data_IF_344417668188
#
_entry.id   IF_344417668188
#
_cell.length_a   1.000
_cell.length_b   1.000
_cell.length_c   1.000
_cell.angle_alpha   90.00
_cell.angle_beta   90.00
_cell.angle_gamma   90.00
#
_symmetry.space_group_name_H-M   'P 1'
#
loop_
_entity.id
_entity.type
_entity.pdbx_description
1 polymer ?
#
# COMPACT_ATOMS: atom_id res chain seq x y z
N UNK A 1 10.54 -47.99 16.22
CA UNK A 1 10.30 -47.82 16.12
C UNK A 1 9.68 -46.72 15.61
N UNK A 2 8.97 -45.96 15.13
CA UNK A 2 8.37 -45.52 14.99
C UNK A 2 8.51 -43.95 15.04
N UNK A 3 8.58 -43.70 14.92
CA UNK A 3 8.38 -42.46 14.42
C UNK A 3 7.40 -41.63 14.28
N UNK A 4 7.58 -40.72 14.38
CA UNK A 4 6.33 -39.43 14.74
C UNK A 4 6.51 -38.50 14.08
N UNK A 5 6.83 -38.33 13.22
CA UNK A 5 7.43 -37.05 12.75
C UNK A 5 6.34 -36.21 12.36
N UNK A 6 5.10 -36.72 11.74
CA UNK A 6 4.53 -35.95 11.01
C UNK A 6 3.60 -34.84 11.46
N UNK A 7 3.96 -34.14 12.58
CA UNK A 7 3.58 -33.55 13.11
C UNK A 7 3.75 -32.01 12.49
N UNK A 8 4.94 -31.70 11.99
CA UNK A 8 5.48 -30.58 11.51
C UNK A 8 4.51 -29.87 10.51
N UNK A 9 3.94 -30.44 9.63
CA UNK A 9 3.56 -30.50 8.42
C UNK A 9 2.08 -29.48 8.42
N UNK A 10 1.55 -29.19 9.77
CA UNK A 10 0.77 -28.34 10.01
C UNK A 10 0.73 -27.32 10.45
N UNK A 11 1.85 -26.76 10.97
CA UNK A 11 2.34 -25.16 11.73
C UNK A 11 3.19 -24.87 10.20
N UNK A 12 3.30 -25.83 9.38
CA UNK A 12 3.60 -25.05 8.15
C UNK A 12 2.62 -24.24 7.30
N UNK A 13 1.71 -24.98 7.60
CA UNK A 13 0.30 -24.28 6.67
C UNK A 13 0.00 -23.04 7.67
N UNK A 14 -0.21 -23.02 8.73
CA UNK A 14 -0.49 -22.07 9.31
C UNK A 14 0.43 -20.35 9.32
N UNK A 15 2.13 -21.10 9.16
CA UNK A 15 3.05 -19.90 8.38
C UNK A 15 2.57 -19.57 7.66
N UNK A 16 2.21 -20.51 6.19
CA UNK A 16 1.95 -19.85 4.82
C UNK A 16 1.01 -19.11 4.89
N UNK A 17 -0.46 -19.50 5.66
CA UNK A 17 -1.49 -18.73 5.66
C UNK A 17 -0.87 -17.05 6.34
N UNK A 18 -0.34 -16.89 7.29
CA UNK A 18 0.09 -15.45 7.89
C UNK A 18 1.03 -14.64 6.70
N UNK A 19 2.07 -15.49 6.71
CA UNK A 19 2.81 -14.72 5.22
C UNK A 19 2.16 -14.10 4.42
N UNK A 20 1.07 -15.26 3.83
CA UNK A 20 0.29 -14.30 2.45
C UNK A 20 -0.63 -13.52 2.88
N UNK A 21 -1.12 -13.07 3.88
CA UNK A 21 -1.63 -11.88 4.57
C UNK A 21 -0.49 -10.79 4.74
N UNK A 22 0.28 -10.82 5.02
CA UNK A 22 1.38 -9.99 5.28
C UNK A 22 2.11 -9.25 4.30
N UNK A 23 1.86 -10.11 3.36
CA UNK A 23 2.56 -10.19 1.94
C UNK A 23 1.86 -8.61 1.16
N UNK A 24 0.47 -8.76 1.48
CA UNK A 24 0.33 -7.68 0.94
C UNK A 24 0.38 -6.44 1.51
N UNK A 25 0.48 -6.13 2.51
CA UNK A 25 1.07 -4.85 3.26
C UNK A 25 2.36 -4.60 2.90
N UNK A 26 2.91 -5.47 3.15
CA UNK A 26 4.76 -5.52 2.61
C UNK A 26 4.56 -5.33 1.35
N UNK A 27 3.92 -5.57 0.05
CA UNK A 27 4.22 -5.24 -1.60
C UNK A 27 3.50 -3.84 -1.23
N UNK A 28 2.60 -3.44 -0.57
CA UNK A 28 2.22 -2.02 -1.18
C UNK A 28 3.22 -1.44 -0.08
N UNK A 29 3.99 -1.48 0.89
CA UNK A 29 5.25 -0.42 1.45
C UNK A 29 6.25 -0.72 0.61
N UNK A 30 6.66 -1.29 -0.42
CA UNK A 30 7.70 -2.00 -1.56
C UNK A 30 6.99 -0.86 -2.64
N UNK A 31 5.89 -1.10 -2.95
CA UNK A 31 5.28 -0.29 -3.96
C UNK A 31 5.43 1.38 -3.79
N UNK A 32 4.96 1.57 -2.39
CA UNK A 32 5.44 3.12 -2.11
C UNK A 32 6.88 3.73 -2.14
N UNK A 33 7.71 2.78 -1.67
CA UNK A 33 9.01 3.07 -1.63
C UNK A 33 9.63 3.15 -3.62
N UNK A 34 9.76 2.64 -4.08
CA UNK A 34 9.37 2.31 -5.52
C UNK A 34 9.25 3.92 -5.91
N UNK A 35 7.86 4.23 -5.30
CA UNK A 35 7.36 5.36 -6.38
C UNK A 35 8.60 6.86 -5.25
N UNK A 36 8.83 6.39 -4.10
CA UNK A 36 10.15 7.65 -3.53
C UNK A 36 11.36 7.52 -4.14
N UNK A 37 11.89 6.60 -4.87
CA UNK A 37 12.96 6.33 -5.69
C UNK A 37 13.07 6.86 -7.02
N UNK A 38 11.52 6.68 -7.37
CA UNK A 38 11.70 7.41 -9.24
C UNK A 38 10.56 8.54 -8.83
N UNK A 39 11.76 9.60 -9.12
CA UNK A 39 11.54 11.33 -9.36
C UNK A 39 10.04 11.60 -10.62
N UNK A 40 9.78 10.96 -11.58
CA UNK A 40 8.70 10.81 -12.34
C UNK A 40 7.35 10.29 -11.47
N UNK A 41 7.29 9.20 -11.00
CA UNK A 41 6.46 9.05 -10.22
C UNK A 41 6.23 9.88 -8.71
N UNK A 42 7.71 10.13 -8.21
CA UNK A 42 7.25 11.01 -6.94
C UNK A 42 6.40 12.29 -7.29
N UNK A 43 7.05 12.70 -8.50
CA UNK A 43 6.07 14.50 -9.27
C UNK A 43 4.64 13.82 -9.10
N UNK A 44 4.48 12.50 -9.84
CA UNK A 44 2.65 12.22 -10.21
C UNK A 44 2.08 11.95 -8.81
N UNK A 45 3.15 11.71 -7.48
CA UNK A 45 2.31 11.24 -6.47
C UNK A 45 1.72 12.31 -5.80
N UNK A 46 3.00 13.30 -5.56
CA UNK A 46 2.87 14.98 -4.83
C UNK A 46 1.82 15.52 -5.72
N UNK A 47 1.46 15.75 -7.24
CA UNK A 47 0.67 16.44 -7.67
C UNK A 47 -0.83 16.15 -7.10
N UNK A 48 -1.22 14.27 -7.25
CA UNK A 48 -2.26 13.75 -7.01
C UNK A 48 -2.24 13.91 -5.25
N UNK A 49 -1.58 14.17 -4.56
CA UNK A 49 -1.86 14.70 -3.32
C UNK A 49 -2.00 15.71 -3.03
N UNK A 50 -1.74 17.12 -3.42
CA UNK A 50 -1.88 18.39 -3.85
C UNK A 50 -3.40 18.68 -4.45
N UNK A 51 -4.14 17.63 -4.97
CA UNK A 51 -5.48 17.71 -5.88
C UNK A 51 -6.37 17.30 -4.44
N UNK A 52 -5.79 16.16 -3.79
CA UNK A 52 -6.94 15.38 -2.81
C UNK A 52 -6.78 16.68 -1.27
N UNK A 53 -6.14 17.13 -1.30
CA UNK A 53 -5.86 18.29 -0.10
C UNK A 53 -6.95 19.04 -0.65
N UNK A 54 -6.62 19.73 -1.63
CA UNK A 54 -8.07 21.25 -2.16
C UNK A 54 -9.54 20.60 -2.60
N UNK A 55 -9.71 19.50 -2.78
CA UNK A 55 -10.62 18.82 -2.99
C UNK A 55 -11.36 18.51 -1.35
N UNK A 56 -10.60 18.37 0.11
CA UNK A 56 -10.80 18.24 0.75
C UNK A 56 -11.87 16.74 0.92
N UNK A 57 -12.64 16.94 2.06
CA UNK A 57 -13.89 15.99 1.93
C UNK A 57 -14.99 15.97 1.34
N UNK A 58 -14.96 16.33 0.25
CA UNK A 58 -16.27 16.45 -0.72
C UNK A 58 -15.30 16.58 -2.06
N UNK A 59 -15.00 15.92 -3.00
CA UNK A 59 -14.49 15.71 -4.28
C UNK A 59 -15.09 16.24 -5.39
N UNK A 60 -15.21 17.21 -6.13
CA UNK A 60 -15.80 17.26 -7.12
C UNK A 60 -15.25 16.16 -8.56
N UNK A 61 -16.44 16.29 -9.30
CA UNK A 61 -16.16 15.40 -10.85
C UNK A 61 -14.18 15.44 -11.31
N UNK A 62 -14.31 16.45 -10.97
CA UNK A 62 -13.31 17.32 -11.85
C UNK A 62 -11.91 16.72 -11.04
N UNK A 63 -11.63 16.81 -9.49
CA UNK A 63 -11.32 16.37 -8.68
C UNK A 63 -10.89 14.81 -9.10
N UNK A 64 -12.02 14.04 -8.97
CA UNK A 64 -11.87 13.05 -9.16
C UNK A 64 -11.20 12.11 -10.67
N UNK A 65 -11.39 13.27 -11.23
CA UNK A 65 -10.45 12.43 -13.10
C UNK A 65 -9.30 13.00 -13.01
N UNK A 66 -8.89 13.63 -12.15
CA UNK A 66 -7.55 13.90 -12.18
C UNK A 66 -6.49 13.25 -11.16
N UNK A 67 -7.43 12.88 -10.19
CA UNK A 67 -7.25 11.79 -9.11
C UNK A 67 -6.84 10.29 -10.06
N UNK A 68 -7.74 9.91 -10.83
CA UNK A 68 -8.23 8.97 -11.72
C UNK A 68 -6.56 8.74 -12.70
N UNK A 69 -6.19 9.83 -13.42
CA UNK A 69 -5.51 10.07 -14.38
C UNK A 69 -4.25 9.97 -13.67
N UNK A 70 -3.94 10.43 -12.48
CA UNK A 70 -2.90 10.19 -11.93
C UNK A 70 -2.05 8.82 -10.95
N UNK A 71 -3.76 8.23 -11.12
CA UNK A 71 -3.70 6.76 -10.65
C UNK A 71 -2.98 5.67 -11.84
N UNK A 72 -3.28 6.40 -13.26
CA UNK A 72 -3.29 5.48 -14.52
C UNK A 72 -1.63 5.65 -14.54
N UNK A 73 -1.28 6.79 -14.28
CA UNK A 73 0.24 7.25 -15.13
C UNK A 73 1.17 6.64 -13.51
N UNK A 74 0.81 6.56 -12.62
CA UNK A 74 1.30 5.73 -11.61
C UNK A 74 1.37 3.95 -11.98
N UNK A 75 0.30 3.59 -12.21
CA UNK A 75 0.80 2.30 -12.59
C UNK A 75 -0.74 1.28 -11.84
N UNK A 76 -0.27 -0.02 -11.94
CA UNK A 76 -1.70 -0.41 -12.08
C UNK A 76 -0.79 -1.60 -10.25
N UNK A 77 -0.02 -1.19 -9.92
CA UNK A 77 0.90 -1.56 -8.70
C UNK A 77 0.18 -0.70 -8.07
N UNK A 78 0.39 0.51 -8.27
CA UNK A 78 -0.13 1.78 -7.11
C UNK A 78 -1.36 1.41 -7.08
N UNK A 79 -2.11 1.34 -7.65
CA UNK A 79 -3.69 1.00 -8.09
C UNK A 79 -3.84 -0.21 -6.70
N UNK A 80 -2.99 -1.18 -6.74
CA UNK A 80 -3.17 -2.21 -5.71
C UNK A 80 -2.53 -2.04 -4.58
N UNK A 81 -1.62 -1.33 -4.33
CA UNK A 81 -1.09 -0.88 -2.99
C UNK A 81 -1.76 0.04 -2.20
N UNK A 82 -2.35 1.05 -3.02
CA UNK A 82 -3.49 2.10 -2.62
C UNK A 82 -4.64 1.14 -2.00
N UNK A 83 -5.35 0.21 -2.79
CA UNK A 83 -6.68 -0.37 -2.20
C UNK A 83 -6.28 -1.45 -1.07
N UNK A 84 -4.74 -1.79 -0.70
CA UNK A 84 -4.47 -2.64 0.18
C UNK A 84 -4.90 -2.57 1.41
N UNK A 85 -4.74 -0.67 1.25
CA UNK A 85 -5.01 -0.19 2.85
C UNK A 85 -6.68 -0.49 2.93
N UNK A 86 -7.40 -0.54 2.64
CA UNK A 86 -8.59 -0.46 2.87
C UNK A 86 -9.38 -1.64 3.70
N UNK A 87 -8.65 -2.86 3.69
CA UNK A 87 -9.33 -3.84 4.47
C UNK A 87 -8.50 -3.60 6.14
N UNK A 88 -7.83 -2.85 5.95
CA UNK A 88 -6.66 -2.89 7.10
C UNK A 88 -7.01 -2.39 7.92
N UNK A 89 -7.16 -2.67 9.53
CA UNK A 89 -7.59 -1.53 10.41
C UNK A 89 -6.18 -0.63 10.80
N UNK A 90 -6.63 0.80 10.88
CA UNK A 90 -5.23 1.86 11.16
C UNK A 90 -4.78 1.91 12.53
N UNK A 91 -5.27 0.95 13.34
CA UNK A 91 -4.89 0.64 14.54
C UNK A 91 -3.68 -0.62 15.04
N UNK A 92 -4.33 -1.79 13.63
CA UNK A 92 -3.15 -2.95 13.49
C UNK A 92 -1.61 -2.48 13.37
N UNK A 93 -0.89 -3.43 13.28
CA UNK A 93 0.62 -3.05 12.85
C UNK A 93 0.62 -3.44 11.41
N UNK A 94 -0.38 -3.44 10.88
CA UNK A 94 -0.44 -3.51 9.19
C UNK A 94 -0.55 -2.28 8.93
N UNK A 95 -1.58 -1.30 9.56
CA UNK A 95 -2.13 -0.30 9.36
C UNK A 95 -1.11 0.84 9.54
N UNK A 96 -0.36 0.84 10.66
CA UNK A 96 0.43 1.27 11.18
C UNK A 96 1.77 1.33 10.06
N UNK A 97 1.90 0.44 9.19
CA UNK A 97 3.17 0.03 8.68
C UNK A 97 2.53 1.08 7.12
N UNK A 98 2.03 0.68 6.71
CA UNK A 98 0.89 1.27 5.48
C UNK A 98 0.85 2.89 5.38
N UNK A 99 0.52 3.57 6.73
CA UNK A 99 0.83 5.20 7.00
C UNK A 99 1.45 5.55 7.58
N UNK A 100 2.57 4.86 8.12
CA UNK A 100 4.06 5.08 8.25
C UNK A 100 4.74 4.90 6.50
N UNK A 101 4.55 4.38 5.93
CA UNK A 101 5.20 4.58 4.47
C UNK A 101 4.22 5.12 3.27
N UNK A 102 3.72 5.81 4.15
CA UNK A 102 2.39 6.94 3.20
C UNK A 102 2.77 8.34 4.19
N UNK A 103 3.09 8.34 4.81
CA UNK A 103 4.01 9.50 5.47
C UNK A 103 5.38 10.00 5.14
N UNK A 104 5.91 8.91 4.52
CA UNK A 104 7.25 8.93 4.04
C UNK A 104 7.28 9.10 2.69
N UNK A 105 6.55 8.88 2.20
CA UNK A 105 6.46 9.18 0.83
C UNK A 105 5.66 10.89 0.49
N UNK A 106 4.52 10.98 1.17
CA UNK A 106 4.18 12.04 1.76
C UNK A 106 5.40 13.34 2.19
N UNK A 107 6.69 13.08 2.77
CA UNK A 107 7.33 13.84 3.32
C UNK A 107 8.22 14.02 1.81
N UNK A 108 8.22 13.53 1.16
CA UNK A 108 9.02 13.59 0.06
C UNK A 108 8.82 14.81 -0.97
N UNK A 109 7.15 15.32 -0.77
CA UNK A 109 6.59 16.08 -1.27
C UNK A 109 6.83 17.39 -1.20
N UNK A 110 7.06 17.77 0.19
CA UNK A 110 7.73 19.05 0.95
C UNK A 110 9.12 19.61 0.61
#
# INVERSE_FOLDING_TARGET
>A
MIRPILISTAVCLTAIAALAADSKVDGAVATFKTVEGDAGKLKIFCEMSAVMDKAGDNPDAAADAKIDGYMKQLGPDFGTAWNAGEGVDEKSADGKKLDAALDELGSKCG
#
